data_IF_917863707132
#
_entry.id   IF_917863707132
#
_cell.length_a   1.000
_cell.length_b   1.000
_cell.length_c   1.000
_cell.angle_alpha   90.00
_cell.angle_beta   90.00
_cell.angle_gamma   90.00
#
_symmetry.space_group_name_H-M   'P 1'
#
loop_
_entity.id
_entity.type
_entity.pdbx_description
1 polymer ?
#
# COMPACT_ATOMS: atom_id res chain seq x y z
N UNK A 1 -1.03 -11.37 -3.07
CA UNK A 1 0.25 -11.68 -2.62
C UNK A 1 0.51 -10.47 -1.22
N UNK A 2 0.72 -10.34 -0.11
CA UNK A 2 0.39 -9.54 0.71
C UNK A 2 2.00 -9.02 0.22
N UNK A 3 2.13 -7.72 -0.06
CA UNK A 3 3.74 -6.98 0.15
C UNK A 3 3.86 -6.46 0.93
N UNK A 4 3.20 -5.63 1.73
CA UNK A 4 2.78 -4.35 2.62
C UNK A 4 2.44 -5.08 3.88
N UNK A 5 3.61 -4.43 5.10
CA UNK A 5 3.34 -4.91 6.50
C UNK A 5 2.65 -4.01 7.25
N UNK A 6 1.49 -4.40 7.88
CA UNK A 6 0.49 -3.78 9.08
C UNK A 6 1.65 -3.07 9.89
N UNK A 7 1.65 -1.50 9.65
CA UNK A 7 2.48 -0.90 10.71
C UNK A 7 3.74 -0.31 10.72
N UNK A 8 4.40 -1.15 9.64
CA UNK A 8 6.09 -1.21 9.16
C UNK A 8 5.73 -0.40 7.74
N UNK A 9 5.47 -0.39 7.50
CA UNK A 9 5.41 0.89 5.64
C UNK A 9 5.88 1.99 6.19
N UNK A 10 6.65 2.75 5.78
CA UNK A 10 6.96 4.17 5.86
C UNK A 10 5.80 4.86 5.23
N UNK A 11 5.68 6.38 5.40
CA UNK A 11 4.34 6.92 4.75
C UNK A 11 4.53 7.45 3.60
N UNK A 12 5.89 8.09 3.69
CA UNK A 12 6.75 8.30 2.41
C UNK A 12 6.55 7.18 1.38
N UNK A 13 7.05 5.66 1.61
CA UNK A 13 6.77 4.89 0.66
C UNK A 13 4.86 4.12 0.11
N UNK A 14 4.34 4.29 1.00
CA UNK A 14 2.83 4.16 1.03
C UNK A 14 2.23 5.33 -0.10
N UNK A 15 2.67 6.71 0.16
CA UNK A 15 2.14 7.57 -1.04
C UNK A 15 2.72 7.49 -2.69
N UNK A 16 3.95 6.91 -2.54
CA UNK A 16 4.66 6.86 -3.58
C UNK A 16 4.09 5.95 -4.52
N UNK A 17 3.21 4.60 -3.71
CA UNK A 17 2.78 3.46 -4.37
C UNK A 17 1.47 4.14 -4.30
N UNK A 18 1.18 5.11 -3.99
CA UNK A 18 -0.77 5.55 -4.20
C UNK A 18 -0.39 5.92 -5.18
N UNK A 19 0.52 7.24 -5.83
CA UNK A 19 0.55 7.37 -7.35
C UNK A 19 0.27 6.65 -8.22
N UNK A 20 0.95 5.28 -7.99
CA UNK A 20 0.77 4.57 -9.07
C UNK A 20 -0.65 4.01 -9.29
N UNK A 21 -1.36 4.22 -8.61
CA UNK A 21 -2.55 3.98 -8.09
C UNK A 21 -4.09 4.80 -8.69
N UNK A 22 -4.88 3.91 -9.40
CA UNK A 22 -6.53 4.78 -9.91
C UNK A 22 -7.23 5.71 -8.12
N UNK A 23 -6.38 5.53 -7.08
CA UNK A 23 -7.39 5.63 -6.01
C UNK A 23 -7.44 7.26 -5.88
N UNK A 24 -8.22 7.85 -6.15
CA UNK A 24 -8.84 9.32 -6.00
C UNK A 24 -9.38 9.56 -4.51
N UNK A 25 -9.87 9.13 -3.83
CA UNK A 25 -10.70 8.74 -2.58
C UNK A 25 -9.66 9.25 -1.53
N UNK A 26 -9.45 10.53 -0.70
CA UNK A 26 -8.39 11.15 0.12
C UNK A 26 -9.05 9.69 0.94
N UNK A 27 -10.38 9.70 2.15
CA UNK A 27 -10.68 8.89 2.90
C UNK A 27 -9.97 7.28 2.70
N UNK A 28 -10.18 6.78 1.53
CA UNK A 28 -9.22 5.34 1.35
C UNK A 28 -7.96 5.28 1.37
N UNK A 29 -7.33 6.85 1.04
CA UNK A 29 -5.40 6.84 1.28
C UNK A 29 -5.56 6.84 2.74
N UNK A 30 -6.23 8.05 3.27
CA UNK A 30 -5.94 8.04 4.60
C UNK A 30 -5.92 6.37 5.52
N UNK A 31 -7.07 5.83 5.20
CA UNK A 31 -7.47 4.70 5.68
C UNK A 31 -6.00 3.33 5.11
N UNK A 32 -5.52 3.36 4.44
CA UNK A 32 -4.46 2.62 3.92
C UNK A 32 -3.10 3.33 4.78
N UNK A 33 -3.11 4.45 5.01
CA UNK A 33 -1.98 5.00 5.57
C UNK A 33 -2.11 4.49 7.71
N UNK A 34 -3.52 4.63 7.90
CA UNK A 34 -3.70 4.27 9.23
C UNK A 34 -3.23 2.95 9.63
N UNK A 35 -3.57 1.94 8.36
CA UNK A 35 -3.24 0.42 8.66
C UNK A 35 -2.00 0.20 7.75
N UNK A 36 -0.95 0.53 7.50
CA UNK A 36 0.02 0.37 6.94
C UNK A 36 1.48 0.73 7.76
N UNK A 37 1.14 2.35 7.66
CA UNK A 37 2.16 2.71 8.39
C UNK A 37 1.77 2.81 10.14
N UNK A 38 0.66 2.97 10.94
CA UNK A 38 0.48 3.59 11.82
C UNK A 38 -0.05 2.04 12.61
N UNK A 39 -0.47 1.22 12.28
CA UNK A 39 -0.79 -0.04 12.33
C UNK A 39 -1.98 -0.68 13.07
N UNK A 40 -3.35 0.68 12.70
CA UNK A 40 -4.10 -0.19 12.68
C UNK A 40 -4.80 -1.16 12.39
N UNK A 41 -6.00 -2.02 13.09
CA UNK A 41 -6.53 -3.32 12.10
C UNK A 41 -7.55 -2.59 10.87
N UNK A 42 -7.26 -3.18 9.63
CA UNK A 42 -8.48 -2.90 8.45
C UNK A 42 -9.86 -2.19 8.85
N UNK A 43 -10.32 -3.31 9.68
CA UNK A 43 -11.61 -2.44 10.25
C UNK A 43 -11.48 -1.63 10.70
N UNK A 44 -10.74 -1.67 12.33
CA UNK A 44 -10.65 -0.05 12.64
C UNK A 44 -9.89 1.23 12.05
N UNK A 45 -9.15 0.68 10.39
CA UNK A 45 -8.71 1.88 9.99
C UNK A 45 -9.94 2.26 8.96
N UNK A 46 -10.09 1.60 8.56
CA UNK A 46 -11.75 1.58 7.44
C UNK A 46 -12.92 2.56 8.22
N UNK A 47 -13.16 2.04 9.65
CA UNK A 47 -14.13 2.82 10.42
C UNK A 47 -13.63 3.95 10.81
N UNK A 48 -13.02 4.42 10.88
CA UNK A 48 -12.04 5.80 11.34
C UNK A 48 -12.19 6.63 10.54
N UNK A 49 -11.78 6.42 9.06
CA UNK A 49 -12.24 7.01 7.91
C UNK A 49 -13.70 7.11 7.13
N UNK A 50 -14.61 6.49 7.53
CA UNK A 50 -15.57 6.97 7.04
C UNK A 50 -15.83 5.73 5.31
N UNK A 51 -14.87 4.70 5.66
CA UNK A 51 -14.65 4.00 4.39
C UNK A 51 -15.54 2.35 4.71
N UNK A 52 -16.20 1.86 3.49
CA UNK A 52 -17.08 0.00 4.10
C UNK A 52 -15.56 -0.50 3.69
N UNK A 53 -15.62 -1.75 4.61
CA UNK A 53 -14.85 -2.91 4.62
C UNK A 53 -14.58 -3.17 3.21
N UNK A 54 -15.71 -3.44 2.53
CA UNK A 54 -15.48 -3.74 0.82
C UNK A 54 -13.85 -2.86 0.40
N UNK A 55 -14.66 -1.35 0.57
CA UNK A 55 -13.62 -0.70 -0.65
C UNK A 55 -12.58 -0.49 0.22
N UNK A 56 -12.22 -0.31 1.58
CA UNK A 56 -10.99 -0.66 1.97
C UNK A 56 -9.87 -1.89 1.69
N UNK A 57 -10.59 -2.80 1.66
CA UNK A 57 -10.21 -3.98 1.02
C UNK A 57 -10.04 -4.45 -0.49
N UNK A 58 -10.79 -3.84 -1.53
CA UNK A 58 -10.58 -3.62 -2.81
C UNK A 58 -9.15 -2.54 -3.19
N UNK A 59 -9.24 -1.62 -2.41
CA UNK A 59 -7.94 -0.72 -2.45
C UNK A 59 -7.01 -1.18 -2.10
N UNK A 60 -6.77 -1.56 -0.84
CA UNK A 60 -5.28 -2.81 0.20
C UNK A 60 -4.85 -3.55 -0.84
N UNK A 61 -5.70 -4.18 -1.69
CA UNK A 61 -5.43 -5.45 -3.14
C UNK A 61 -4.77 -4.44 -3.55
N UNK A 62 -5.32 -3.63 -4.45
CA UNK A 62 -4.63 -2.70 -5.43
C UNK A 62 -3.42 -2.38 -5.38
N UNK A 63 -3.36 -1.54 -4.47
CA UNK A 63 -2.43 -1.37 -3.15
C UNK A 63 -1.19 -2.37 -3.06
N UNK A 64 -1.19 -3.37 -2.68
CA UNK A 64 -0.51 -4.59 -2.75
C UNK A 64 0.19 -5.30 -4.23
N UNK A 65 -0.79 -4.65 -5.20
CA UNK A 65 -0.53 -5.63 -6.53
C UNK A 65 0.55 -4.50 -7.40
N UNK A 66 0.15 -3.57 -6.95
CA UNK A 66 1.18 -2.11 -7.47
C UNK A 66 2.92 -2.84 -6.22
N UNK A 67 2.49 -2.33 -5.04
CA UNK A 67 4.22 -2.97 -4.90
C UNK A 67 4.15 -4.24 -4.87
N UNK A 68 3.90 -5.46 -5.63
CA UNK A 68 4.32 -6.31 -6.35
C UNK A 68 5.08 -6.20 -7.03
N UNK A 69 4.30 -5.42 -8.22
CA UNK A 69 5.45 -4.83 -9.33
C UNK A 69 6.60 -3.75 -9.10
N UNK A 70 6.36 -3.16 -8.17
CA UNK A 70 8.09 -2.14 -7.73
C UNK A 70 8.76 -3.54 -7.29
N UNK A 71 8.15 -4.44 -6.43
CA UNK A 71 9.42 -5.10 -5.84
C UNK A 71 10.24 -5.95 -6.92
N UNK A 72 9.19 -6.49 -8.33
CA UNK A 72 9.95 -6.92 -9.03
C UNK A 72 10.56 -6.20 -9.86
N UNK A 73 10.22 -5.07 -10.22
CA UNK A 73 11.55 -3.98 -10.85
C UNK A 73 12.85 -4.00 -10.33
N UNK A 74 12.84 -3.58 -8.49
CA UNK A 74 13.86 -3.93 -7.89
C UNK A 74 14.72 -4.83 -7.85
N UNK A 75 14.25 -5.81 -8.13
CA UNK A 75 15.20 -7.42 -8.09
C UNK A 75 15.76 -7.27 -9.45
N UNK A 76 15.30 -7.25 -10.64
CA UNK A 76 15.77 -7.09 -11.95
C UNK A 76 17.17 -5.65 -11.88
N UNK A 77 16.42 -4.88 -11.47
CA UNK A 77 17.58 -3.66 -11.35
C UNK A 77 19.01 -3.68 -10.28
N UNK A 78 18.47 -4.27 -9.18
CA UNK A 78 19.78 -5.43 -8.30
C UNK A 78 20.34 -5.89 -8.83
N UNK A 79 19.85 -7.03 -9.39
CA UNK A 79 20.43 -8.05 -10.44
C UNK A 79 21.96 -7.62 -11.27
N UNK A 80 20.76 -6.87 -11.97
CA UNK A 80 21.66 -5.85 -13.59
C UNK A 80 23.29 -5.45 -12.92
N UNK A 81 23.03 -4.68 -11.71
CA UNK A 81 23.77 -4.25 -10.62
C UNK A 81 24.93 -5.11 -10.17
N UNK A 82 24.82 -6.25 -9.90
CA UNK A 82 25.52 -7.09 -9.06
C UNK A 82 26.44 -7.94 -10.78
N UNK A 83 25.60 -8.03 -11.91
CA UNK A 83 26.72 -8.51 -12.83
C UNK A 83 27.24 -7.59 -13.54
N UNK A 84 27.25 -6.77 -13.31
CA UNK A 84 27.55 -5.12 -14.29
C UNK A 84 29.78 -4.76 -13.76
#
# INVERSE_FOLDING_TARGET
MKFLTKGLEPEKRINLLLQLTKIGSENIKSALVDHLTKGLAENDAAMLNDVSQQNFNRALKRLNGVAGVVEQIKEMDWNDKVNA
#
